data_IF_720825587868
#
_entry.id   IF_720825587868
#
_cell.length_a   1.000
_cell.length_b   1.000
_cell.length_c   1.000
_cell.angle_alpha   90.00
_cell.angle_beta   90.00
_cell.angle_gamma   90.00
#
_symmetry.space_group_name_H-M   'P 1'
#
loop_
_entity.id
_entity.type
_entity.pdbx_description
1 polymer ?
#
# COMPACT_ATOMS: atom_id res chain seq x y z
N UNK A 1 2.36 20.26 8.62
CA UNK A 1 1.29 20.57 8.58
C UNK A 1 0.18 19.62 7.86
N UNK A 2 0.44 20.56 6.68
CA UNK A 2 -0.29 19.56 5.80
C UNK A 2 0.67 19.27 4.62
N UNK A 3 1.32 18.99 4.31
CA UNK A 3 2.48 18.19 3.37
C UNK A 3 2.31 17.04 3.53
N UNK A 4 2.72 16.62 5.27
CA UNK A 4 2.13 14.88 5.41
C UNK A 4 0.59 14.46 4.66
N UNK A 5 -0.36 15.42 5.19
CA UNK A 5 -1.53 14.71 4.75
C UNK A 5 -1.39 14.75 3.22
N UNK A 6 -1.09 15.97 2.78
CA UNK A 6 -0.62 15.83 0.86
C UNK A 6 0.05 14.81 0.11
N UNK A 7 0.62 14.38 1.47
CA UNK A 7 1.72 13.45 0.65
C UNK A 7 0.84 11.88 0.96
N UNK A 8 0.56 11.53 1.81
CA UNK A 8 -0.21 10.81 1.45
C UNK A 8 -1.35 10.46 1.06
N UNK A 9 -1.86 11.11 0.97
CA UNK A 9 -3.23 11.77 -0.59
C UNK A 9 -2.82 11.36 -1.75
N UNK A 10 -1.32 11.85 -2.56
CA UNK A 10 -0.91 11.69 -3.92
C UNK A 10 -0.86 9.82 -3.53
N UNK A 11 -0.19 9.73 -2.61
CA UNK A 11 0.25 7.92 -2.44
C UNK A 11 -1.05 7.02 -2.91
N UNK A 12 -2.22 7.59 -1.99
CA UNK A 12 -3.92 6.97 -2.26
C UNK A 12 -4.22 6.91 -3.27
N UNK A 13 -4.59 8.00 -3.87
CA UNK A 13 -4.72 7.89 -5.59
C UNK A 13 -3.82 7.54 -6.06
N UNK A 14 -2.45 7.18 -6.25
CA UNK A 14 -1.57 6.51 -7.18
C UNK A 14 -2.28 5.11 -6.53
N UNK A 15 -2.71 4.40 -5.36
CA UNK A 15 -2.62 2.99 -5.15
C UNK A 15 -4.57 3.06 -5.79
N UNK A 16 -5.46 4.00 -5.99
CA UNK A 16 -6.80 4.08 -5.73
C UNK A 16 -6.58 3.57 -7.65
N UNK A 17 -5.63 4.57 -8.50
CA UNK A 17 -5.55 4.12 -10.05
C UNK A 17 -5.07 2.71 -10.51
N UNK A 18 -3.72 2.12 -9.30
CA UNK A 18 -3.98 0.80 -10.35
C UNK A 18 -4.64 -0.06 -9.56
N UNK A 19 -5.28 -0.12 -8.62
CA UNK A 19 -6.28 -1.08 -8.10
C UNK A 19 -7.05 -1.12 -8.98
N UNK A 20 -7.86 0.31 -9.75
CA UNK A 20 -8.92 0.08 -10.03
C UNK A 20 -8.65 0.10 -11.62
N UNK A 21 -7.55 -0.64 -12.33
CA UNK A 21 -7.29 -0.54 -13.54
C UNK A 21 -7.21 -2.00 -13.48
N UNK A 22 -6.75 -2.86 -12.49
CA UNK A 22 -6.88 -4.09 -12.03
C UNK A 22 -7.79 -4.82 -13.20
N UNK A 23 -7.73 -5.68 -13.61
CA UNK A 23 -6.06 -6.76 -13.73
C UNK A 23 -5.24 -6.08 -14.86
N UNK A 24 -5.37 -4.66 -15.38
CA UNK A 24 -4.63 -4.56 -16.27
C UNK A 24 -3.03 -3.32 -15.25
N UNK A 25 -2.23 -3.75 -15.94
CA UNK A 25 -1.24 -2.94 -15.18
C UNK A 25 -0.99 -1.98 -15.61
N UNK A 26 -0.95 -0.89 -14.90
CA UNK A 26 -0.84 0.36 -15.27
C UNK A 26 0.59 0.79 -14.61
N UNK A 27 1.41 1.58 -14.84
CA UNK A 27 2.71 2.67 -14.50
C UNK A 27 2.39 3.54 -14.37
N UNK A 28 2.20 3.51 -12.40
CA UNK A 28 1.87 4.90 -12.07
C UNK A 28 3.27 5.16 -11.45
N UNK A 29 3.46 6.56 -11.66
CA UNK A 29 5.14 7.04 -11.19
C UNK A 29 4.98 7.08 -9.76
N UNK A 30 6.14 7.08 -9.04
CA UNK A 30 6.10 7.26 -7.56
C UNK A 30 5.88 8.81 -7.53
N UNK A 31 4.86 9.06 -6.32
CA UNK A 31 4.20 10.36 -6.45
C UNK A 31 5.63 11.40 -5.31
N UNK A 32 6.77 10.68 -5.04
CA UNK A 32 8.07 11.35 -4.76
C UNK A 32 8.16 11.62 -5.33
N UNK A 33 8.59 11.47 -6.87
CA UNK A 33 9.42 12.00 -8.04
C UNK A 33 10.71 10.87 -7.63
N UNK A 34 10.33 10.08 -7.24
CA UNK A 34 12.31 9.71 -7.20
C UNK A 34 12.34 8.52 -8.23
N UNK A 35 11.21 8.62 -9.48
CA UNK A 35 11.50 7.34 -10.45
C UNK A 35 11.32 6.28 -10.16
N UNK A 36 11.26 5.88 -9.00
CA UNK A 36 10.32 4.58 -8.56
C UNK A 36 9.20 3.97 -9.08
N UNK A 37 9.40 2.41 -9.05
CA UNK A 37 7.94 1.89 -9.29
C UNK A 37 7.43 1.52 -8.02
N UNK A 38 6.06 1.52 -8.32
CA UNK A 38 5.31 1.24 -7.28
C UNK A 38 4.59 -0.12 -7.35
N UNK A 39 4.81 -0.77 -6.07
CA UNK A 39 4.31 -2.00 -5.58
C UNK A 39 3.50 -2.09 -4.78
N UNK A 40 3.06 -3.40 -4.93
CA UNK A 40 1.55 -3.83 -4.10
C UNK A 40 1.93 -4.87 -3.32
N UNK A 41 1.74 -5.34 -2.05
CA UNK A 41 1.27 -6.43 -1.61
C UNK A 41 -0.14 -6.33 -1.25
N UNK A 42 -1.05 -7.56 -0.90
CA UNK A 42 -1.86 -7.56 -0.32
C UNK A 42 -2.10 -8.59 0.66
N UNK A 43 -2.24 -8.70 1.91
CA UNK A 43 -2.80 -9.39 2.62
C UNK A 43 -3.87 -9.78 3.65
N UNK A 44 -4.26 -10.87 3.45
CA UNK A 44 -5.90 -10.87 3.95
C UNK A 44 -6.41 -12.29 3.73
N UNK A 45 -8.14 -12.40 3.67
CA UNK A 45 -8.74 -13.92 3.89
C UNK A 45 -8.90 -14.22 2.66
N UNK A 46 -8.26 -15.47 2.10
CA UNK A 46 -9.22 -15.44 0.69
C UNK A 46 -10.06 -15.97 0.06
N UNK A 47 -10.90 -16.59 1.68
CA UNK A 47 -12.36 -16.32 1.15
C UNK A 47 -13.07 -15.02 0.75
N UNK A 48 -12.73 -13.98 1.97
CA UNK A 48 -13.41 -13.15 1.96
C UNK A 48 -12.96 -12.12 1.10
N UNK A 49 -11.84 -12.37 0.54
CA UNK A 49 -10.77 -11.03 -0.21
C UNK A 49 -10.92 -9.90 0.47
N UNK A 50 -10.61 -9.68 1.93
CA UNK A 50 -10.66 -8.82 2.68
C UNK A 50 -9.70 -8.38 3.30
N UNK A 51 -8.62 -7.62 3.43
CA UNK A 51 -7.93 -7.68 4.33
C UNK A 51 -6.69 -6.11 4.16
N UNK A 52 -5.54 -6.24 4.56
CA UNK A 52 -4.76 -4.41 3.87
C UNK A 52 -3.73 -5.03 2.93
N UNK A 53 -3.26 -3.95 2.54
CA UNK A 53 -2.70 -3.36 1.53
C UNK A 53 -1.27 -2.70 1.65
N UNK A 54 -0.01 -3.11 1.46
CA UNK A 54 1.44 -2.26 1.31
C UNK A 54 1.58 -1.66 0.29
N UNK A 55 1.81 -0.58 0.04
CA UNK A 55 2.47 -0.16 -1.16
C UNK A 55 3.64 0.68 -1.18
N UNK A 56 4.52 0.78 -1.71
CA UNK A 56 5.86 1.54 -1.44
C UNK A 56 6.34 1.85 -2.56
N UNK A 57 7.32 2.24 -2.79
CA UNK A 57 8.24 2.79 -3.72
C UNK A 57 9.61 1.89 -4.20
N UNK A 58 9.97 1.31 -4.84
CA UNK A 58 11.10 0.31 -5.01
C UNK A 58 12.49 0.88 -4.61
N UNK A 59 12.53 2.36 -5.14
CA UNK A 59 13.69 3.10 -4.97
C UNK A 59 14.03 3.66 -3.54
N UNK A 60 12.59 4.54 -3.22
CA UNK A 60 12.64 5.40 -2.51
C UNK A 60 12.84 4.85 -0.84
N UNK A 61 11.87 3.35 -1.60
CA UNK A 61 11.32 2.57 0.10
C UNK A 61 10.59 3.39 0.77
N UNK A 62 9.75 4.40 0.67
CA UNK A 62 9.02 4.55 1.44
C UNK A 62 7.48 4.43 0.82
N UNK A 63 6.41 3.87 1.85
CA UNK A 63 5.33 3.90 1.17
C UNK A 63 4.00 3.75 2.45
N UNK A 64 2.79 3.51 1.85
CA UNK A 64 1.45 3.55 2.07
C UNK A 64 1.16 2.28 3.04
N UNK A 65 0.44 1.99 4.39
CA UNK A 65 -0.64 0.92 4.87
C UNK A 65 -1.94 1.33 4.58
N UNK A 66 -2.20 0.31 3.88
CA UNK A 66 -4.36 0.44 3.96
C UNK A 66 -4.73 -0.55 4.95
N UNK A 67 -5.04 -0.62 6.17
CA UNK A 67 -5.68 -1.51 6.73
C UNK A 67 -6.91 -1.86 6.35
N UNK A 68 -8.02 -1.40 5.13
CA UNK A 68 -9.26 -2.26 5.43
C UNK A 68 -9.13 -2.11 3.73
N UNK A 69 -8.94 -3.05 3.05
CA UNK A 69 -9.13 -3.23 1.23
C UNK A 69 -9.88 -4.21 0.67
N UNK A 70 -10.62 -4.30 0.04
CA UNK A 70 -10.86 -5.48 -0.91
C UNK A 70 -10.13 -5.60 -1.99
N UNK A 71 -9.97 -6.81 -1.80
CA UNK A 71 -8.06 -7.26 -2.39
C UNK A 71 -9.61 -7.87 -3.62
N UNK A 72 -8.67 -7.31 -5.09
CA UNK A 72 -8.88 -7.64 -6.68
C UNK A 72 -8.98 -8.84 -6.95
N UNK A 73 -9.93 -9.38 -6.76
CA UNK A 73 -9.64 -10.72 -7.60
C UNK A 73 -8.89 -10.93 -8.74
N UNK A 74 -7.72 -12.25 -8.23
CA UNK A 74 -6.67 -12.68 -9.21
C UNK A 74 -5.40 -12.28 -8.63
N UNK A 75 -5.32 -11.12 -7.86
CA UNK A 75 -4.34 -10.31 -7.30
C UNK A 75 -3.43 -11.35 -6.19
N UNK A 76 -2.04 -11.18 -5.79
CA UNK A 76 -1.63 -11.99 -5.28
C UNK A 76 -1.94 -11.46 -3.87
N UNK A 77 -1.55 -12.32 -2.97
CA UNK A 77 -2.04 -12.20 -1.84
C UNK A 77 -1.33 -12.75 -0.89
N UNK A 78 -0.80 -12.36 0.46
CA UNK A 78 -0.36 -13.14 1.62
C UNK A 78 -1.41 -13.79 2.25
N UNK A 79 -1.39 -14.64 3.33
CA UNK A 79 -2.52 -14.83 4.16
C UNK A 79 -2.07 -14.49 5.27
N UNK A 80 -3.11 -14.00 6.28
CA UNK A 80 -3.03 -13.61 7.73
C UNK A 80 -2.12 -14.52 8.44
N UNK A 81 -1.83 -15.49 8.10
CA UNK A 81 -1.15 -16.16 8.70
C UNK A 81 0.24 -16.71 8.33
N UNK A 82 0.37 -15.37 7.14
CA UNK A 82 2.10 -15.13 6.53
C UNK A 82 3.07 -15.11 7.68
N UNK A 83 3.93 -16.00 7.77
CA UNK A 83 5.09 -16.19 8.87
C UNK A 83 5.90 -14.83 8.42
N UNK A 84 6.54 -13.73 9.65
CA UNK A 84 7.77 -13.07 9.32
C UNK A 84 8.29 -12.69 8.28
N UNK A 85 8.78 -14.05 7.82
CA UNK A 85 10.05 -14.40 6.79
C UNK A 85 9.24 -14.39 5.61
N UNK A 86 7.85 -14.70 5.55
CA UNK A 86 7.27 -14.55 4.26
C UNK A 86 7.15 -13.42 3.57
N UNK A 87 6.61 -12.51 4.84
CA UNK A 87 6.17 -11.47 4.28
C UNK A 87 7.65 -10.38 4.11
N UNK A 88 9.03 -10.96 4.65
CA UNK A 88 9.93 -10.00 4.73
C UNK A 88 10.09 -10.27 2.96
N UNK A 89 9.87 -11.55 2.62
CA UNK A 89 10.29 -12.01 1.16
C UNK A 89 9.82 -11.00 0.10
N UNK A 90 8.53 -10.64 0.66
CA UNK A 90 7.86 -9.92 -0.67
C UNK A 90 7.59 -8.38 -0.18
N UNK A 91 7.75 -7.99 0.96
CA UNK A 91 7.52 -6.80 1.47
C UNK A 91 9.40 -6.45 1.96
N UNK A 92 9.66 -5.40 1.29
CA UNK A 92 11.03 -4.80 2.32
C UNK A 92 10.81 -4.10 2.96
N UNK A 93 12.20 -3.34 4.00
CA UNK A 93 12.27 -2.92 5.18
C UNK A 93 11.57 -1.45 4.47
N UNK A 94 10.51 -1.05 4.53
CA UNK A 94 9.98 0.47 4.00
C UNK A 94 9.74 1.01 5.37
N UNK A 95 9.85 2.66 5.43
CA UNK A 95 9.12 3.59 5.92
C UNK A 95 7.88 4.02 5.50
N UNK A 96 7.09 3.89 6.68
CA UNK A 96 5.36 4.12 6.15
C UNK A 96 5.34 5.70 6.38
N UNK A 97 4.69 6.21 5.31
CA UNK A 97 4.49 7.59 5.36
C UNK A 97 2.89 7.66 6.40
N UNK A 98 2.80 8.69 7.00
CA UNK A 98 1.91 8.77 8.11
C UNK A 98 0.61 9.44 7.30
N UNK A 99 -0.18 9.13 8.14
CA UNK A 99 -1.75 9.46 7.42
C UNK A 99 -1.77 11.25 8.39
N UNK A 100 -2.54 11.69 7.98
CA UNK A 100 -2.77 12.66 8.43
C UNK A 100 -2.77 13.12 9.84
N UNK A 101 -1.44 14.15 10.45
CA UNK A 101 -1.55 13.86 12.11
C UNK A 101 -2.41 14.72 13.01
N UNK A 102 -3.65 15.07 12.54
CA UNK A 102 -4.46 15.55 13.09
C UNK A 102 -5.47 14.80 13.18
N UNK A 103 -5.51 13.24 12.80
CA UNK A 103 -6.59 12.25 12.80
C UNK A 103 -6.30 11.73 14.12
N UNK A 104 -6.64 11.70 15.12
CA UNK A 104 -5.73 10.89 16.09
C UNK A 104 -6.40 9.59 15.69
N UNK A 105 -5.29 8.51 15.75
CA UNK A 105 -5.38 7.55 15.46
C UNK A 105 -6.37 6.57 16.84
N UNK A 106 -7.30 6.24 16.03
CA UNK A 106 -7.72 5.48 17.40
C UNK A 106 -8.02 5.92 18.07
N UNK A 107 -7.51 7.16 18.28
CA UNK A 107 -8.05 7.59 19.77
C UNK A 107 -9.54 7.76 19.55
N UNK A 108 -9.90 8.41 19.50
CA UNK A 108 -11.04 8.14 19.47
C UNK A 108 -11.41 8.28 20.46
#
# INVERSE_FOLDING_TARGET
MTDSSRRWEAWFDAFTKIRDAWPTRVDVPCPDGDQGKLCITYTGSRDSRVGFATMWCDVGRDGIFLPRVGIPEGAEMLSFDATPEERAAVIPDISLIPTDPHVPDGTD
#
